data_IF_423603944264
#
_entry.id   IF_423603944264
#
_cell.length_a   1.000
_cell.length_b   1.000
_cell.length_c   1.000
_cell.angle_alpha   90.00
_cell.angle_beta   90.00
_cell.angle_gamma   90.00
#
_symmetry.space_group_name_H-M   'P 1'
#
loop_
_entity.id
_entity.type
_entity.pdbx_description
1 polymer ?
#
# COMPACT_ATOMS: atom_id res chain seq x y z
N UNK A 1 -17.44 87.57 -23.53
CA UNK A 1 -16.22 87.23 -24.39
C UNK A 1 -15.46 88.40 -23.71
N UNK A 2 -14.42 87.61 -22.67
CA UNK A 2 -13.23 89.10 -22.27
C UNK A 2 -12.50 89.87 -23.23
N UNK A 3 -12.15 90.84 -23.35
CA UNK A 3 -11.25 91.21 -24.27
C UNK A 3 -9.89 90.87 -23.59
N UNK A 4 -9.25 90.14 -25.01
CA UNK A 4 -7.67 89.66 -24.70
C UNK A 4 -6.47 90.49 -25.52
N UNK A 5 -5.45 91.18 -24.68
CA UNK A 5 -4.77 91.78 -25.62
C UNK A 5 -3.86 91.12 -26.71
N UNK A 6 -4.42 91.88 -27.72
CA UNK A 6 -3.37 91.08 -28.94
C UNK A 6 -1.82 89.83 -28.31
N UNK A 7 -0.85 90.63 -27.03
CA UNK A 7 0.47 90.02 -26.66
C UNK A 7 -0.44 89.06 -25.55
N UNK A 8 -1.18 89.17 -24.85
CA UNK A 8 -1.82 87.82 -24.11
C UNK A 8 -2.32 86.79 -24.61
N UNK A 9 -2.95 86.92 -26.09
CA UNK A 9 -3.33 86.02 -27.06
C UNK A 9 -2.25 85.41 -27.55
N UNK A 10 -1.30 86.03 -27.56
CA UNK A 10 0.05 85.11 -28.48
C UNK A 10 0.79 84.85 -27.39
N UNK A 11 0.81 85.06 -26.05
CA UNK A 11 1.19 84.44 -24.93
C UNK A 11 0.59 82.75 -24.50
N UNK A 12 -0.81 83.21 -24.72
CA UNK A 12 -1.84 82.35 -24.41
C UNK A 12 -1.53 80.60 -25.42
N UNK A 13 -1.57 81.09 -26.94
CA UNK A 13 -1.12 80.26 -28.04
C UNK A 13 -0.04 79.71 -27.51
N UNK A 14 1.05 80.19 -27.31
CA UNK A 14 2.49 79.49 -27.27
C UNK A 14 2.37 78.53 -25.93
N UNK A 15 1.88 78.93 -25.17
CA UNK A 15 1.67 78.61 -23.52
C UNK A 15 0.69 76.83 -24.05
N UNK A 16 -0.37 77.18 -24.58
CA UNK A 16 -1.47 75.67 -25.19
C UNK A 16 -0.19 75.10 -26.48
N UNK A 17 0.53 75.47 -27.11
CA UNK A 17 1.54 74.93 -27.81
C UNK A 17 2.62 73.72 -26.70
N UNK A 18 3.00 74.55 -26.24
CA UNK A 18 3.80 74.42 -24.90
C UNK A 18 3.30 72.90 -24.36
N UNK A 19 1.65 73.10 -24.03
CA UNK A 19 1.28 72.05 -22.92
C UNK A 19 0.89 70.99 -24.37
N UNK A 20 0.27 71.10 -25.26
CA UNK A 20 0.14 69.89 -25.90
C UNK A 20 1.77 69.17 -26.27
N UNK A 21 2.71 69.96 -26.75
CA UNK A 21 4.17 69.56 -26.55
C UNK A 21 4.51 68.46 -25.53
N UNK A 22 4.04 68.84 -24.34
CA UNK A 22 4.51 68.09 -23.25
C UNK A 22 3.74 67.27 -23.51
N UNK A 23 2.15 67.72 -23.33
CA UNK A 23 1.60 66.09 -23.64
C UNK A 23 1.98 64.95 -24.25
N UNK A 24 2.21 65.53 -25.51
CA UNK A 24 3.27 64.03 -26.65
C UNK A 24 4.28 63.84 -26.22
N UNK A 25 5.02 64.50 -25.28
CA UNK A 25 6.36 63.92 -24.87
C UNK A 25 6.10 62.78 -23.68
N UNK A 26 5.12 63.50 -22.64
CA UNK A 26 4.39 62.45 -21.49
C UNK A 26 3.71 61.08 -22.30
N UNK A 27 3.19 61.49 -22.93
CA UNK A 27 2.41 59.78 -23.79
C UNK A 27 3.78 59.10 -24.43
N UNK A 28 4.42 59.76 -25.47
CA UNK A 28 6.03 58.89 -25.77
C UNK A 28 6.42 58.13 -24.46
N UNK A 29 6.88 59.25 -23.39
CA UNK A 29 7.79 58.54 -22.50
C UNK A 29 6.93 57.37 -21.93
N UNK A 30 5.52 57.17 -21.56
CA UNK A 30 4.26 56.30 -20.97
C UNK A 30 5.12 55.00 -21.80
N UNK A 31 4.58 55.21 -23.42
CA UNK A 31 4.76 54.34 -24.46
C UNK A 31 6.41 53.67 -24.40
N UNK A 32 7.31 54.49 -23.91
CA UNK A 32 8.39 53.54 -23.79
C UNK A 32 8.29 52.68 -22.62
N UNK A 33 7.84 53.93 -21.85
CA UNK A 33 7.82 52.30 -19.87
C UNK A 33 7.34 51.66 -20.48
N UNK A 34 6.26 51.47 -21.20
CA UNK A 34 4.97 49.97 -21.61
C UNK A 34 5.90 49.29 -22.50
N UNK A 35 6.58 49.53 -22.83
CA UNK A 35 7.37 48.81 -24.25
C UNK A 35 8.65 48.44 -22.94
N UNK A 36 9.11 49.23 -22.04
CA UNK A 36 10.16 48.45 -21.53
C UNK A 36 10.05 47.42 -20.46
N UNK A 37 8.79 48.00 -19.68
CA UNK A 37 7.90 46.53 -19.27
C UNK A 37 7.19 45.23 -19.85
N UNK A 38 7.15 45.90 -20.79
CA UNK A 38 6.69 44.29 -21.62
C UNK A 38 7.80 43.42 -22.23
N UNK A 39 8.94 44.10 -22.52
CA UNK A 39 10.07 43.27 -22.82
C UNK A 39 10.55 42.54 -21.96
N UNK A 40 10.18 43.07 -20.76
CA UNK A 40 11.27 42.67 -19.17
C UNK A 40 11.01 41.41 -18.83
N UNK A 41 9.28 41.54 -19.05
CA UNK A 41 7.79 40.57 -18.95
C UNK A 41 8.76 39.17 -19.69
N UNK A 42 8.51 39.82 -20.85
CA UNK A 42 8.87 38.45 -21.58
C UNK A 42 10.12 37.79 -21.75
N UNK A 43 11.47 38.68 -21.02
CA UNK A 43 12.79 37.77 -21.05
C UNK A 43 12.59 37.14 -19.92
N UNK A 44 11.89 37.77 -18.53
CA UNK A 44 11.54 36.97 -17.54
C UNK A 44 11.30 35.79 -17.87
N UNK A 45 10.13 35.85 -18.83
CA UNK A 45 9.46 34.52 -19.22
C UNK A 45 10.15 33.43 -19.82
N UNK A 46 10.45 33.92 -21.18
CA UNK A 46 11.50 33.36 -21.45
C UNK A 46 12.76 32.56 -20.62
N UNK A 47 13.54 33.19 -19.78
CA UNK A 47 14.35 32.79 -18.95
C UNK A 47 13.55 31.78 -17.51
N UNK A 48 12.63 32.04 -17.30
CA UNK A 48 11.74 30.96 -17.00
C UNK A 48 11.65 29.79 -17.63
N UNK A 49 10.97 29.64 -18.51
CA UNK A 49 10.51 28.54 -19.64
C UNK A 49 11.99 28.12 -19.89
N UNK A 50 13.27 28.54 -20.03
CA UNK A 50 14.81 28.28 -20.35
C UNK A 50 15.01 27.29 -18.99
N UNK A 51 14.99 27.67 -18.10
CA UNK A 51 15.04 27.06 -16.84
C UNK A 51 14.31 25.91 -16.30
N UNK A 52 12.84 26.16 -16.67
CA UNK A 52 12.25 24.89 -16.45
C UNK A 52 12.32 23.80 -17.44
N UNK A 53 12.90 24.19 -18.72
CA UNK A 53 13.06 22.86 -19.52
C UNK A 53 14.64 22.40 -19.58
N UNK A 54 15.41 23.37 -18.78
CA UNK A 54 16.80 22.81 -18.44
C UNK A 54 16.43 22.16 -17.04
N UNK A 55 15.45 22.06 -15.91
CA UNK A 55 14.84 21.02 -15.00
C UNK A 55 14.25 19.91 -15.45
N UNK A 56 13.25 20.33 -16.85
CA UNK A 56 12.93 19.04 -17.04
C UNK A 56 13.92 18.26 -18.16
N UNK A 57 15.36 18.51 -18.71
CA UNK A 57 16.12 17.54 -19.52
C UNK A 57 17.15 16.98 -18.14
N UNK A 58 17.20 17.81 -16.62
CA UNK A 58 17.75 17.25 -15.97
C UNK A 58 17.01 16.21 -15.29
N UNK A 59 16.02 16.15 -15.24
CA UNK A 59 14.70 15.15 -14.55
C UNK A 59 14.69 14.03 -15.40
N UNK A 60 14.53 14.25 -16.97
CA UNK A 60 14.62 13.24 -18.09
C UNK A 60 15.68 12.35 -18.03
N UNK A 61 17.30 13.29 -17.73
CA UNK A 61 18.28 12.33 -17.38
C UNK A 61 18.44 11.39 -15.94
N UNK A 62 17.92 12.41 -15.00
CA UNK A 62 17.57 11.16 -13.59
C UNK A 62 16.82 10.32 -13.85
N UNK A 63 15.59 10.52 -14.76
CA UNK A 63 14.83 9.68 -15.01
C UNK A 63 15.44 8.30 -15.88
N UNK A 64 15.95 8.66 -17.13
CA UNK A 64 16.38 7.59 -17.72
C UNK A 64 17.51 6.88 -16.23
N UNK A 65 18.44 7.65 -15.94
CA UNK A 65 19.01 6.83 -14.96
C UNK A 65 17.92 5.81 -14.08
N UNK A 66 16.76 6.09 -13.71
CA UNK A 66 16.11 5.37 -12.16
C UNK A 66 15.45 4.26 -13.45
N UNK A 67 14.84 4.63 -14.65
CA UNK A 67 14.43 3.44 -15.26
C UNK A 67 15.41 2.19 -15.96
N UNK A 68 16.55 2.49 -15.55
CA UNK A 68 17.26 1.35 -16.29
C UNK A 68 17.54 1.06 -15.00
N UNK A 69 17.18 1.43 -13.29
CA UNK A 69 17.23 0.72 -12.52
C UNK A 69 15.91 0.16 -11.82
N UNK A 70 14.84 0.68 -12.30
CA UNK A 70 13.65 0.03 -12.11
C UNK A 70 12.74 -1.09 -13.16
N UNK A 71 13.82 -1.23 -13.95
CA UNK A 71 13.15 -2.66 -15.01
C UNK A 71 13.21 -3.82 -14.27
N UNK A 72 14.03 -3.78 -13.28
CA UNK A 72 13.35 -5.24 -12.08
C UNK A 72 12.25 -4.84 -11.13
N UNK A 73 12.07 -4.06 -10.58
CA UNK A 73 10.89 -3.28 -10.32
C UNK A 73 9.99 -3.16 -10.65
N UNK A 74 8.75 -4.16 -10.39
CA UNK A 74 7.15 -4.01 -10.46
C UNK A 74 6.50 -2.39 -10.30
N UNK A 75 5.89 -1.99 -11.39
CA UNK A 75 5.40 -0.45 -11.54
C UNK A 75 4.76 -0.62 -10.25
N UNK A 76 5.04 0.61 -9.30
CA UNK A 76 3.90 0.86 -8.76
C UNK A 76 2.44 1.11 -9.52
N UNK A 77 1.22 0.56 -8.59
CA UNK A 77 0.09 1.19 -9.89
C UNK A 77 -0.46 2.90 -9.24
N UNK A 78 -0.21 3.75 -10.27
CA UNK A 78 -0.13 4.88 -10.04
C UNK A 78 -1.76 5.21 -9.42
N UNK A 79 -2.21 5.68 -7.62
CA UNK A 79 -3.08 5.40 -7.19
C UNK A 79 -3.28 6.99 -7.56
N UNK A 80 -4.58 6.81 -8.88
CA UNK A 80 -5.31 8.08 -8.97
C UNK A 80 -5.62 8.74 -7.35
N UNK A 81 -5.55 9.62 -7.13
CA UNK A 81 -6.23 10.46 -5.77
C UNK A 81 -7.53 10.01 -5.60
N UNK A 82 -8.02 9.47 -3.95
CA UNK A 82 -9.68 9.28 -3.84
C UNK A 82 -10.41 10.36 -4.27
N UNK A 83 -9.92 11.40 -4.05
CA UNK A 83 -10.86 12.55 -4.71
C UNK A 83 -10.90 12.86 -6.29
N UNK A 84 -10.07 12.32 -6.87
CA UNK A 84 -10.69 12.52 -8.54
C UNK A 84 -11.62 11.60 -8.52
N UNK A 85 -11.56 10.43 -8.21
CA UNK A 85 -12.57 9.08 -8.26
C UNK A 85 -13.82 9.37 -7.44
N UNK A 86 -13.92 10.12 -6.34
CA UNK A 86 -14.97 10.84 -6.17
C UNK A 86 -15.77 11.75 -7.02
N UNK A 87 -14.93 12.81 -7.46
CA UNK A 87 -15.46 13.96 -8.57
C UNK A 87 -15.87 13.04 -9.61
N UNK A 88 -14.93 11.96 -10.45
CA UNK A 88 -15.78 11.20 -11.78
C UNK A 88 -17.02 10.59 -11.25
N UNK A 89 -17.14 9.77 -9.78
CA UNK A 89 -18.68 9.47 -9.86
C UNK A 89 -19.56 10.66 -9.59
N UNK A 90 -19.36 11.54 -9.40
CA UNK A 90 -20.20 12.34 -8.74
C UNK A 90 -20.86 12.87 -10.37
N UNK A 91 -19.73 12.91 -11.26
CA UNK A 91 -20.21 13.62 -12.64
C UNK A 91 -20.88 12.60 -13.15
N UNK A 92 -20.32 11.46 -13.31
CA UNK A 92 -20.84 10.26 -14.15
C UNK A 92 -22.60 10.37 -13.35
N UNK A 93 -22.92 10.61 -12.26
CA UNK A 93 -24.23 10.25 -11.35
C UNK A 93 -25.05 11.37 -11.71
N UNK A 94 -24.45 12.45 -11.81
CA UNK A 94 -25.01 14.07 -12.59
C UNK A 94 -25.55 14.61 -13.56
N UNK A 95 -24.19 14.25 -14.45
CA UNK A 95 -24.35 14.35 -15.62
C UNK A 95 -24.88 13.80 -16.82
N UNK A 96 -25.45 12.67 -16.62
CA UNK A 96 -26.27 11.76 -17.44
C UNK A 96 -25.37 11.42 -18.33
N UNK A 97 -24.08 11.03 -18.09
CA UNK A 97 -22.71 10.01 -19.11
C UNK A 97 -23.49 8.90 -18.99
N UNK A 98 -23.85 8.07 -20.48
CA UNK A 98 -24.06 7.19 -21.05
C UNK A 98 -23.23 5.87 -20.15
N UNK A 99 -23.75 4.85 -19.07
CA UNK A 99 -22.78 4.25 -18.55
C UNK A 99 -22.27 2.76 -19.93
N UNK A 100 -21.13 2.61 -20.34
CA UNK A 100 -20.75 1.50 -20.82
C UNK A 100 -21.25 0.68 -19.95
N UNK A 101 -22.01 -0.40 -20.69
CA UNK A 101 -21.98 -2.08 -20.05
C UNK A 101 -21.37 -2.58 -20.14
N UNK A 102 -20.15 -3.39 -18.52
CA UNK A 102 -19.74 -4.62 -18.99
C UNK A 102 -19.71 -5.26 -20.23
N UNK A 103 -18.59 -5.79 -20.98
CA UNK A 103 -18.83 -6.36 -21.89
C UNK A 103 -18.57 -7.73 -21.34
N UNK A 104 -20.11 -8.44 -20.90
CA UNK A 104 -19.90 -10.26 -20.41
C UNK A 104 -18.84 -10.71 -21.50
N UNK A 105 -17.91 -11.69 -20.87
CA UNK A 105 -16.73 -12.39 -21.54
C UNK A 105 -17.61 -13.35 -22.61
N UNK A 106 -17.80 -13.42 -23.73
CA UNK A 106 -18.01 -14.88 -24.43
C UNK A 106 -17.63 -15.82 -24.33
N UNK A 107 -18.40 -16.55 -24.05
CA UNK A 107 -18.30 -17.96 -24.35
C UNK A 107 -17.31 -18.94 -25.19
N UNK A 108 -17.62 -17.94 -26.42
CA UNK A 108 -16.66 -18.54 -27.92
C UNK A 108 -15.28 -18.14 -27.74
N UNK A 109 -14.63 -18.01 -26.67
CA UNK A 109 -13.06 -17.61 -26.62
C UNK A 109 -12.70 -19.02 -26.46
N UNK A 110 -11.70 -19.79 -27.15
CA UNK A 110 -11.16 -21.13 -27.07
C UNK A 110 -10.02 -21.29 -25.76
N UNK A 111 -10.21 -20.19 -25.12
CA UNK A 111 -9.19 -20.46 -23.98
C UNK A 111 -9.84 -20.51 -22.61
N UNK A 112 -10.51 -21.43 -21.95
CA UNK A 112 -11.01 -21.73 -20.71
C UNK A 112 -10.22 -20.68 -19.67
N UNK A 113 -10.12 -19.69 -19.06
CA UNK A 113 -9.98 -18.49 -18.26
C UNK A 113 -10.27 -19.11 -16.57
N UNK A 114 -9.79 -19.91 -15.72
CA UNK A 114 -10.32 -20.49 -14.52
C UNK A 114 -10.08 -19.11 -13.39
N UNK A 115 -9.25 -18.29 -13.62
CA UNK A 115 -9.16 -17.22 -12.67
C UNK A 115 -10.33 -16.40 -13.12
N UNK A 116 -10.50 -15.28 -11.47
CA UNK A 116 -11.37 -14.07 -11.96
C UNK A 116 -10.22 -12.74 -12.56
N UNK A 117 -10.86 -11.42 -13.04
CA UNK A 117 -10.56 -10.75 -13.43
C UNK A 117 -9.99 -9.58 -12.17
N UNK A 118 -8.94 -9.28 -12.20
CA UNK A 118 -9.34 -8.01 -11.54
C UNK A 118 -9.68 -6.98 -11.99
N UNK A 119 -10.62 -6.70 -12.96
CA UNK A 119 -11.27 -5.67 -13.23
C UNK A 119 -12.74 -5.95 -12.95
N UNK A 120 -12.80 -7.27 -12.46
CA UNK A 120 -14.20 -7.90 -12.29
C UNK A 120 -14.08 -7.40 -10.00
N UNK A 121 -12.96 -7.00 -10.02
CA UNK A 121 -13.18 -6.72 -8.63
C UNK A 121 -14.10 -5.09 -8.10
N UNK A 122 -14.78 -5.14 -6.92
CA UNK A 122 -15.82 -4.17 -6.26
C UNK A 122 -15.48 -3.84 -5.35
N UNK A 123 -14.51 -4.10 -4.51
CA UNK A 123 -14.11 -3.82 -3.31
C UNK A 123 -13.16 -2.45 -3.17
N UNK A 124 -12.76 -2.21 -3.94
CA UNK A 124 -11.85 -1.10 -4.48
C UNK A 124 -12.75 0.08 -4.24
N UNK A 125 -12.61 0.60 -3.38
CA UNK A 125 -13.20 1.95 -2.82
C UNK A 125 -13.20 3.27 -2.95
N UNK A 126 -13.11 4.88 -3.20
CA UNK A 126 -12.45 5.81 -2.84
C UNK A 126 -12.88 6.19 -1.41
N UNK A 127 -13.97 5.88 -0.76
CA UNK A 127 -14.14 6.54 0.69
C UNK A 127 -13.55 5.90 1.35
N UNK A 128 -13.05 6.74 2.74
CA UNK A 128 -12.26 5.94 3.50
C UNK A 128 -13.01 5.05 4.67
N UNK A 129 -14.31 5.57 4.75
CA UNK A 129 -15.37 4.75 5.19
C UNK A 129 -15.24 3.36 4.96
N UNK A 130 -15.62 3.31 3.31
CA UNK A 130 -15.53 1.91 2.78
C UNK A 130 -14.05 1.25 2.98
N UNK A 131 -13.10 2.20 2.14
CA UNK A 131 -11.82 1.47 2.41
C UNK A 131 -11.95 0.51 3.94
N UNK A 132 -11.56 1.56 4.94
CA UNK A 132 -11.27 0.82 6.06
C UNK A 132 -12.73 1.07 7.02
N UNK A 133 -13.35 -0.22 6.52
CA UNK A 133 -14.58 -0.77 7.51
C UNK A 133 -14.36 -1.17 8.65
N UNK A 134 -14.86 -0.56 9.78
CA UNK A 134 -14.82 -1.02 11.13
C UNK A 134 -15.25 -2.24 11.12
N UNK A 135 -14.82 -3.26 11.47
CA UNK A 135 -14.64 -4.72 11.71
C UNK A 135 -15.66 -4.89 12.86
N UNK A 136 -16.63 -5.82 12.37
CA UNK A 136 -17.39 -6.20 13.67
C UNK A 136 -16.91 -7.11 15.11
N UNK A 137 -16.77 -6.10 16.02
CA UNK A 137 -16.08 -6.81 17.32
C UNK A 137 -17.12 -8.14 17.89
N UNK A 138 -18.03 -8.27 17.72
CA UNK A 138 -19.05 -9.21 18.03
C UNK A 138 -18.69 -9.12 19.89
N UNK A 139 -18.73 -7.85 20.58
CA UNK A 139 -18.65 -8.08 22.32
C UNK A 139 -17.05 -8.21 22.42
N UNK A 140 -16.47 -8.65 21.47
CA UNK A 140 -15.03 -9.63 22.03
C UNK A 140 -14.83 -11.01 22.56
N UNK A 141 -15.96 -11.42 21.94
CA UNK A 141 -16.40 -12.48 22.22
C UNK A 141 -16.53 -13.89 21.49
N UNK A 142 -17.14 -13.10 20.18
CA UNK A 142 -17.17 -13.44 18.88
C UNK A 142 -15.93 -13.48 18.25
N UNK A 143 -15.98 -14.78 16.84
CA UNK A 143 -14.74 -15.11 15.94
C UNK A 143 -15.37 -15.14 14.77
N UNK A 144 -14.81 -14.46 13.53
CA UNK A 144 -14.98 -14.58 12.40
C UNK A 144 -14.71 -16.03 12.23
N UNK A 145 -15.66 -16.91 11.22
CA UNK A 145 -15.33 -18.54 10.71
C UNK A 145 -14.19 -18.43 9.73
N UNK A 146 -13.62 -19.67 10.22
CA UNK A 146 -12.39 -19.69 9.14
C UNK A 146 -11.40 -19.37 9.43
N UNK A 147 -11.15 -18.76 9.85
CA UNK A 147 -10.03 -17.34 10.42
C UNK A 147 -9.25 -18.08 11.91
N UNK A 148 -8.12 -18.05 11.90
CA UNK A 148 -7.57 -18.67 13.09
C UNK A 148 -7.86 -17.64 14.62
N UNK A 149 -8.25 -18.57 15.78
CA UNK A 149 -8.75 -17.89 16.92
C UNK A 149 -7.79 -16.94 17.29
N UNK A 150 -6.47 -17.43 17.40
CA UNK A 150 -5.37 -17.02 17.77
C UNK A 150 -4.93 -15.56 17.11
N UNK A 151 -4.87 -16.03 15.89
CA UNK A 151 -4.46 -14.43 14.94
C UNK A 151 -5.54 -13.69 15.01
N UNK A 152 -7.05 -13.88 15.50
CA UNK A 152 -7.93 -13.05 15.09
C UNK A 152 -7.72 -12.02 16.55
N UNK A 153 -7.83 -13.11 17.53
CA UNK A 153 -7.38 -12.43 19.11
C UNK A 153 -5.95 -11.10 19.35
N UNK A 154 -4.61 -11.51 18.58
CA UNK A 154 -3.80 -10.84 17.58
C UNK A 154 -4.46 -9.07 17.49
N UNK A 155 -5.13 -9.91 16.46
CA UNK A 155 -5.15 -8.67 15.24
C UNK A 155 -6.65 -8.05 15.87
N UNK A 156 -7.50 -8.03 16.76
CA UNK A 156 -8.44 -7.65 17.38
C UNK A 156 -8.53 -6.59 17.92
N UNK A 157 -8.78 -4.97 17.93
CA UNK A 157 -8.67 -3.89 18.70
C UNK A 157 -8.92 -4.47 20.39
N UNK A 158 -8.25 -4.00 21.01
CA UNK A 158 -8.48 -4.13 22.57
C UNK A 158 -9.74 -2.95 23.08
N UNK A 159 -10.43 -2.60 22.47
CA UNK A 159 -11.33 -2.21 22.89
C UNK A 159 -12.00 -2.59 24.71
N UNK A 160 -12.83 -3.73 24.18
CA UNK A 160 -13.17 -4.88 24.75
C UNK A 160 -12.67 -5.17 26.03
N UNK A 161 -11.23 -5.29 25.64
CA UNK A 161 -10.21 -5.54 27.05
C UNK A 161 -10.02 -4.80 27.72
N UNK A 162 -10.04 -3.33 27.42
CA UNK A 162 -9.77 -2.33 28.29
C UNK A 162 -11.23 -2.24 29.21
N UNK A 163 -12.32 -2.15 28.52
CA UNK A 163 -13.60 -1.93 28.80
C UNK A 163 -13.95 -3.38 29.87
N UNK A 164 -13.52 -3.97 29.98
CA UNK A 164 -14.12 -5.17 30.89
C UNK A 164 -12.69 -5.07 31.96
N UNK A 165 -11.80 -4.33 31.69
CA UNK A 165 -11.12 -4.01 32.83
C UNK A 165 -11.32 -3.17 33.46
N UNK A 166 -11.41 -2.04 33.10
CA UNK A 166 -12.40 -1.00 33.84
C UNK A 166 -13.97 -1.26 34.69
N UNK A 167 -14.43 -2.11 33.91
CA UNK A 167 -15.84 -2.43 34.98
C UNK A 167 -15.81 -3.53 35.58
N UNK A 168 -14.93 -4.16 35.39
CA UNK A 168 -14.92 -6.07 36.40
C UNK A 168 -14.61 -5.30 37.73
N UNK A 169 -15.15 -6.15 38.56
CA UNK A 169 -14.82 -6.38 39.92
C UNK A 169 -14.10 -6.90 40.58
N UNK A 170 -12.69 -7.11 41.35
CA UNK A 170 -11.58 -7.71 41.63
C UNK A 170 -12.04 -9.21 41.65
N UNK A 171 -12.80 -9.83 42.34
CA UNK A 171 -13.40 -11.11 42.32
C UNK A 171 -13.54 -11.33 40.61
N UNK A 172 -14.14 -10.85 39.52
CA UNK A 172 -14.40 -11.28 38.31
C UNK A 172 -13.24 -11.34 37.96
N UNK A 173 -12.25 -10.28 37.92
CA UNK A 173 -10.67 -10.31 37.31
C UNK A 173 -10.10 -11.73 37.57
N UNK A 174 -10.00 -12.20 38.84
CA UNK A 174 -9.83 -13.18 39.30
C UNK A 174 -10.23 -14.34 38.74
N UNK A 175 -11.69 -14.69 38.66
CA UNK A 175 -12.42 -15.58 37.85
C UNK A 175 -11.81 -15.51 36.76
N UNK A 176 -11.79 -14.78 36.02
CA UNK A 176 -11.42 -14.50 34.49
C UNK A 176 -9.86 -14.98 34.45
N UNK A 177 -8.72 -14.88 35.24
CA UNK A 177 -7.29 -14.86 35.24
C UNK A 177 -7.55 -16.46 35.30
N UNK A 178 -7.94 -16.61 36.12
CA UNK A 178 -8.09 -18.46 36.22
C UNK A 178 -8.61 -19.03 35.06
N UNK A 179 -9.90 -18.95 34.21
CA UNK A 179 -9.82 -19.26 33.14
C UNK A 179 -8.72 -19.23 32.35
N UNK A 180 -8.68 -18.01 31.97
CA UNK A 180 -7.57 -18.01 31.04
C UNK A 180 -5.83 -18.80 31.29
N UNK A 181 -6.03 -19.33 32.40
CA UNK A 181 -4.83 -19.83 32.84
C UNK A 181 -5.09 -21.45 32.24
N UNK A 182 -6.06 -21.84 33.01
CA UNK A 182 -6.53 -23.06 32.71
C UNK A 182 -6.50 -23.10 31.11
N UNK A 183 -7.14 -22.36 30.49
CA UNK A 183 -7.29 -22.32 28.49
C UNK A 183 -5.81 -22.23 28.12
N UNK A 184 -4.93 -21.20 28.56
CA UNK A 184 -3.31 -21.54 28.37
C UNK A 184 -2.61 -22.73 28.46
N UNK A 185 -2.82 -23.63 30.07
CA UNK A 185 -2.16 -25.19 30.02
C UNK A 185 -2.86 -25.89 28.69
N UNK A 186 -4.54 -26.08 28.68
CA UNK A 186 -4.77 -26.86 27.59
C UNK A 186 -4.14 -26.75 25.67
N UNK A 187 -4.13 -25.26 25.66
CA UNK A 187 -3.17 -25.09 24.72
C UNK A 187 -1.58 -25.36 24.74
N UNK A 188 -1.10 -25.56 25.38
CA UNK A 188 0.64 -25.42 25.71
C UNK A 188 0.18 -27.02 25.72
N UNK A 189 -0.39 -27.85 26.21
CA UNK A 189 -0.47 -29.10 26.00
C UNK A 189 -0.83 -29.91 24.83
N UNK A 190 -1.23 -29.53 24.20
CA UNK A 190 -2.06 -29.72 22.88
C UNK A 190 -0.64 -29.32 22.07
N UNK A 191 -0.35 -28.07 22.03
CA UNK A 191 1.40 -27.39 21.24
C UNK A 191 2.48 -28.59 21.71
N UNK A 192 2.48 -29.02 23.06
CA UNK A 192 3.54 -30.10 23.38
C UNK A 192 3.18 -31.51 22.63
N UNK A 193 1.75 -32.26 22.83
CA UNK A 193 1.63 -32.89 21.63
C UNK A 193 1.95 -33.18 20.40
N UNK A 194 1.56 -32.02 19.95
CA UNK A 194 1.32 -31.64 18.54
C UNK A 194 2.57 -31.28 17.75
N UNK A 195 3.44 -31.25 18.35
CA UNK A 195 5.48 -30.65 18.24
C UNK A 195 5.40 -31.46 17.17
N UNK A 196 6.36 -30.82 15.92
CA UNK A 196 6.96 -31.76 15.27
C UNK A 196 8.23 -32.72 15.52
N UNK A 197 8.60 -33.89 14.79
CA UNK A 197 8.85 -35.42 15.22
C UNK A 197 10.06 -34.66 15.72
N UNK A 198 11.19 -34.03 15.32
CA UNK A 198 12.27 -33.50 15.21
C UNK A 198 12.66 -33.06 16.47
N UNK A 199 11.90 -32.26 17.34
CA UNK A 199 11.69 -32.08 19.09
C UNK A 199 11.13 -33.15 19.89
N UNK A 200 10.66 -34.41 19.41
CA UNK A 200 10.33 -35.41 20.20
C UNK A 200 11.18 -36.49 20.54
N UNK A 201 11.13 -37.22 21.19
CA UNK A 201 12.68 -37.99 21.65
C UNK A 201 11.82 -39.54 21.07
N UNK A 202 12.67 -40.72 20.87
CA UNK A 202 12.03 -41.99 20.31
C UNK A 202 10.70 -42.67 20.49
N UNK A 203 11.38 -42.26 22.50
CA UNK A 203 9.94 -42.59 23.42
C UNK A 203 8.71 -42.17 23.21
N UNK A 204 8.74 -41.07 22.84
CA UNK A 204 7.59 -39.69 22.39
C UNK A 204 6.93 -40.02 21.22
N UNK A 205 7.33 -40.49 20.75
CA UNK A 205 6.97 -40.66 18.83
C UNK A 205 5.54 -41.44 18.66
N UNK A 206 4.63 -40.85 18.46
CA UNK A 206 3.09 -41.79 18.19
C UNK A 206 3.24 -42.45 16.65
N UNK A 207 2.15 -43.09 16.18
CA UNK A 207 2.21 -43.59 14.91
C UNK A 207 2.11 -41.96 13.87
N UNK A 208 1.06 -40.86 14.42
CA UNK A 208 1.04 -40.18 13.88
C UNK A 208 2.82 -39.34 13.05
N UNK A 209 3.34 -39.59 14.11
CA UNK A 209 4.66 -38.70 14.22
C UNK A 209 5.27 -39.37 13.07
N UNK A 210 5.36 -41.16 13.15
CA UNK A 210 6.10 -41.71 12.17
C UNK A 210 5.40 -41.57 10.52
N UNK A 211 4.20 -41.05 10.99
CA UNK A 211 3.78 -40.79 9.59
C UNK A 211 3.93 -39.29 8.83
N UNK A 212 3.96 -38.27 9.67
CA UNK A 212 4.86 -37.47 9.19
C UNK A 212 6.25 -37.34 9.05
N UNK A 213 7.19 -38.14 9.45
CA UNK A 213 8.51 -38.80 9.23
C UNK A 213 8.48 -38.63 7.67
N UNK A 214 7.93 -39.96 7.50
CA UNK A 214 7.35 -40.57 5.69
C UNK A 214 6.87 -39.77 5.08
N UNK A 215 6.25 -38.37 5.69
CA UNK A 215 5.43 -37.70 4.68
C UNK A 215 6.70 -36.67 3.95
N UNK A 216 7.01 -36.13 5.55
CA UNK A 216 8.84 -35.10 5.29
C UNK A 216 10.07 -36.04 4.23
N UNK A 217 10.40 -36.80 4.22
CA UNK A 217 11.24 -37.36 3.74
C UNK A 217 10.61 -38.14 2.40
N UNK A 218 9.39 -37.91 1.79
CA UNK A 218 8.79 -38.90 0.77
C UNK A 218 8.61 -40.14 0.92
N UNK A 219 8.74 -41.01 1.69
CA UNK A 219 8.97 -42.27 1.88
C UNK A 219 7.60 -42.95 1.46
N UNK A 220 7.06 -43.82 0.76
CA UNK A 220 5.97 -44.32 0.34
C UNK A 220 6.33 -46.22 0.69
N UNK A 221 5.46 -46.69 1.34
CA UNK A 221 6.14 -48.20 1.81
C UNK A 221 4.50 -48.93 2.06
N UNK A 222 4.63 -50.35 0.82
CA UNK A 222 3.59 -51.02 0.68
C UNK A 222 3.77 -52.21 1.94
N UNK A 223 3.27 -52.59 2.10
CA UNK A 223 3.29 -54.13 3.45
C UNK A 223 2.49 -53.87 4.83
N UNK A 224 2.25 -55.24 5.41
CA UNK A 224 1.47 -54.98 6.76
C UNK A 224 3.12 -55.11 8.01
N UNK A 225 3.18 -54.42 8.83
CA UNK A 225 3.73 -54.63 9.92
C UNK A 225 5.09 -54.25 9.18
N UNK A 226 5.47 -52.78 9.22
CA UNK A 226 6.31 -52.41 8.92
C UNK A 226 7.22 -51.40 9.94
N UNK A 227 8.54 -51.38 10.19
CA UNK A 227 9.28 -51.25 11.26
C UNK A 227 9.46 -49.74 10.77
N UNK A 228 9.15 -49.19 12.30
CA UNK A 228 9.58 -47.35 11.66
C UNK A 228 11.08 -47.10 11.71
N UNK A 229 10.98 -46.47 10.58
CA UNK A 229 12.21 -46.09 10.11
C UNK A 229 13.15 -45.77 11.08
N UNK A 230 14.45 -45.18 10.76
CA UNK A 230 15.59 -44.62 11.31
C UNK A 230 15.20 -43.43 11.73
N UNK A 231 15.58 -42.83 12.58
CA UNK A 231 15.59 -41.01 12.70
C UNK A 231 16.65 -40.13 12.65
N UNK A 232 17.89 -41.00 13.32
CA UNK A 232 19.34 -40.87 13.15
C UNK A 232 20.16 -42.03 13.75
N UNK A 233 21.37 -41.60 13.04
CA UNK A 233 22.08 -43.22 13.47
C UNK A 233 22.39 -43.94 14.82
N UNK A 234 22.52 -42.71 15.89
CA UNK A 234 22.47 -43.02 17.34
C UNK A 234 21.33 -43.95 17.44
N UNK A 235 19.98 -44.12 17.19
CA UNK A 235 19.18 -44.82 17.40
C UNK A 235 19.19 -46.37 16.67
N UNK A 236 19.81 -46.20 15.97
CA UNK A 236 19.88 -47.87 15.21
C UNK A 236 20.37 -48.80 15.80
N UNK A 237 21.04 -48.66 17.17
CA UNK A 237 21.10 -49.56 17.82
C UNK A 237 22.48 -50.05 17.45
N UNK A 238 23.13 -49.76 16.83
CA UNK A 238 24.04 -50.47 15.97
C UNK A 238 25.41 -51.10 16.67
N UNK A 239 26.32 -51.54 16.78
CA UNK A 239 27.58 -51.52 17.34
C UNK A 239 28.41 -50.01 17.27
N UNK A 240 28.90 -49.80 18.57
CA UNK A 240 29.99 -48.57 17.93
C UNK A 240 31.24 -48.26 16.77
N UNK A 241 31.32 -49.45 16.85
CA UNK A 241 32.34 -49.38 15.75
C UNK A 241 31.80 -49.28 14.39
N UNK A 242 30.19 -49.72 14.41
CA UNK A 242 29.82 -49.11 12.76
C UNK A 242 29.54 -47.62 12.55
N UNK A 243 29.15 -47.23 13.50
CA UNK A 243 28.58 -45.91 13.85
C UNK A 243 29.76 -44.71 13.96
N UNK A 244 31.12 -45.27 14.43
CA UNK A 244 32.50 -44.60 14.17
C UNK A 244 32.92 -44.16 12.53
N UNK A 245 32.83 -45.46 11.88
CA UNK A 245 32.95 -45.78 10.35
C UNK A 245 31.91 -44.63 9.73
N UNK A 246 30.79 -45.00 9.68
CA UNK A 246 29.78 -44.24 9.07
C UNK A 246 29.80 -42.19 9.53
N UNK A 247 30.45 -42.12 10.92
CA UNK A 247 31.08 -40.76 10.86
C UNK A 247 32.18 -40.27 10.35
N UNK A 248 33.42 -41.77 10.35
CA UNK A 248 34.25 -41.29 9.56
C UNK A 248 33.98 -40.69 7.86
N UNK A 249 32.95 -41.68 7.56
CA UNK A 249 32.49 -41.81 5.72
C UNK A 249 32.21 -40.22 5.94
N UNK A 250 31.47 -39.96 6.57
CA UNK A 250 31.01 -38.31 6.27
C UNK A 250 29.40 -38.30 6.46
N UNK A 251 28.56 -39.17 6.45
CA UNK A 251 27.12 -39.60 6.49
C UNK A 251 26.90 -39.29 7.88
N UNK A 252 26.42 -37.91 8.09
CA UNK A 252 25.81 -37.46 8.93
C UNK A 252 23.95 -37.88 8.64
#
# INVERSE_FOLDING_TARGET
PKFITKEEREAAAIKRRQEEADAIRQRNDELRKKHTTFNKEAEQLAAREDRERERERRERERDRHRREKDDQTEKPVISVPDAEREEAAVKERYLGIVKKKRKVRSLNDRKFVFDWDVAEDTAVDYNPIYKEKHQIQLFGRGHIAGIDINKQKKDQSKFYGMLLEERRTQGEKDREVARLKSDQVKDEKRRYDERHWTDKTLEEMVDRDWRIFKEDYNITTRGGNIPHPLRSWAEAGLEKGVIDVIEAAGYK
#
